data_IF_865602452274
#
_entry.id   IF_865602452274
#
_cell.length_a   1.000
_cell.length_b   1.000
_cell.length_c   1.000
_cell.angle_alpha   90.00
_cell.angle_beta   90.00
_cell.angle_gamma   90.00
#
_symmetry.space_group_name_H-M   'P 1'
#
loop_
_entity.id
_entity.type
_entity.pdbx_description
1 polymer ?
#
# COMPACT_ATOMS: atom_id res chain seq x y z
N UNK A 1 16.45 -2.72 -9.76
CA UNK A 1 17.60 -1.59 -9.77
C UNK A 1 16.78 -0.74 -8.78
N UNK A 2 16.89 -0.58 -7.48
CA UNK A 2 17.11 0.29 -5.92
C UNK A 2 17.45 -0.16 -5.15
N UNK A 3 18.90 0.26 -5.60
CA UNK A 3 20.27 0.51 -4.64
C UNK A 3 20.52 1.92 -4.90
N UNK A 4 20.52 2.65 -4.82
CA UNK A 4 21.14 3.57 -4.72
C UNK A 4 20.15 5.12 -5.42
N UNK A 5 18.98 5.51 -4.65
CA UNK A 5 18.51 6.81 -5.00
C UNK A 5 18.48 7.24 -3.78
N UNK A 6 19.56 8.18 -3.28
CA UNK A 6 19.59 9.20 -1.61
C UNK A 6 18.86 10.07 -1.99
N UNK A 7 17.67 10.52 -2.80
CA UNK A 7 16.84 11.81 -2.59
C UNK A 7 15.68 11.36 -3.58
N UNK A 8 14.96 10.88 -2.35
CA UNK A 8 13.19 11.37 -3.09
C UNK A 8 13.29 12.93 -1.90
N UNK A 9 13.33 13.65 -3.11
CA UNK A 9 12.82 15.15 -2.69
C UNK A 9 11.93 14.91 -1.81
N UNK A 10 12.00 15.41 -0.94
CA UNK A 10 9.98 15.32 0.32
C UNK A 10 9.79 16.92 0.15
N UNK A 11 9.32 16.53 -1.43
CA UNK A 11 8.10 18.10 -1.60
C UNK A 11 7.39 17.89 -0.57
N UNK A 12 7.70 19.23 0.30
CA UNK A 12 6.86 19.81 1.65
C UNK A 12 5.45 19.29 1.52
N UNK A 13 4.87 18.25 2.17
CA UNK A 13 3.27 18.20 2.25
C UNK A 13 2.89 19.18 3.08
N UNK A 14 1.68 19.86 2.62
CA UNK A 14 0.88 20.78 3.30
C UNK A 14 1.05 19.60 5.22
N UNK A 15 1.53 20.70 6.41
CA UNK A 15 1.27 19.63 7.79
C UNK A 15 -0.16 18.75 7.92
N UNK A 16 -1.14 19.27 7.26
CA UNK A 16 -2.11 18.57 7.72
C UNK A 16 -2.13 17.25 7.20
N UNK A 17 -1.48 16.86 6.12
CA UNK A 17 -1.48 15.85 5.26
C UNK A 17 -0.32 14.97 5.24
N UNK A 18 0.75 15.56 6.03
CA UNK A 18 2.23 14.96 6.49
C UNK A 18 2.29 13.46 6.88
N UNK A 19 1.33 12.26 6.59
CA UNK A 19 1.38 11.50 7.08
C UNK A 19 0.79 10.40 5.55
N UNK A 20 0.19 11.23 4.60
CA UNK A 20 0.30 10.61 3.04
C UNK A 20 1.43 9.44 2.83
N UNK A 21 2.65 9.60 3.25
CA UNK A 21 3.88 8.64 2.71
C UNK A 21 3.94 7.77 3.23
N UNK A 22 3.12 7.94 4.59
CA UNK A 22 3.12 6.70 5.66
C UNK A 22 2.22 5.64 5.43
N UNK A 23 1.14 6.10 4.99
CA UNK A 23 -0.52 5.49 4.37
C UNK A 23 0.46 4.88 3.02
N UNK A 24 1.25 5.53 2.35
CA UNK A 24 1.39 5.09 0.65
C UNK A 24 2.74 4.01 1.26
N UNK A 25 3.54 4.03 1.67
CA UNK A 25 4.29 3.12 1.73
C UNK A 25 4.26 1.43 2.88
N UNK A 26 2.92 1.47 2.98
CA UNK A 26 2.27 0.52 4.02
C UNK A 26 1.52 0.14 2.90
N UNK A 27 1.11 -1.25 2.60
CA UNK A 27 0.36 -1.86 1.67
C UNK A 27 -0.82 -2.02 2.13
N UNK A 28 -1.25 -1.77 3.19
CA UNK A 28 -2.84 -2.11 3.60
C UNK A 28 -3.66 -1.58 3.22
N UNK A 29 -2.97 -0.22 2.26
CA UNK A 29 -3.88 0.94 1.21
C UNK A 29 -4.46 0.21 0.45
N UNK A 30 -4.08 -0.97 -0.19
CA UNK A 30 -4.31 -1.79 -1.36
C UNK A 30 -5.61 -2.84 -1.02
N UNK A 31 -5.85 -3.45 -0.20
CA UNK A 31 -7.00 -4.19 -0.23
C UNK A 31 -7.83 -3.57 1.12
N UNK A 32 -7.50 -2.22 1.48
CA UNK A 32 -8.63 -1.14 1.95
C UNK A 32 -9.44 -0.28 1.27
N UNK A 33 -10.70 -0.05 1.09
CA UNK A 33 -11.13 0.39 0.01
C UNK A 33 -11.38 2.38 0.08
N UNK A 34 -11.44 2.67 1.35
CA UNK A 34 -11.62 3.87 1.89
C UNK A 34 -10.02 4.71 2.00
N UNK A 35 -9.01 3.84 2.15
CA UNK A 35 -7.76 4.19 1.32
C UNK A 35 -7.02 4.22 0.43
N UNK A 36 -7.48 3.38 -0.80
CA UNK A 36 -7.43 3.80 -1.87
C UNK A 36 -8.62 4.85 -2.71
N UNK A 37 -9.30 5.34 -2.15
CA UNK A 37 -10.19 5.73 -2.77
C UNK A 37 -9.61 7.68 -2.21
N UNK A 38 -9.20 8.03 -1.29
CA UNK A 38 -8.06 8.92 -0.41
C UNK A 38 -7.63 9.07 -1.32
N UNK A 39 -6.32 8.06 -2.31
CA UNK A 39 -5.58 8.75 -2.79
C UNK A 39 -5.54 9.09 -4.27
N UNK A 40 -7.29 8.15 -4.78
CA UNK A 40 -7.83 8.26 -6.07
C UNK A 40 -8.37 10.18 -6.06
N UNK A 41 -8.76 10.39 -4.89
CA UNK A 41 -9.45 12.04 -4.90
C UNK A 41 -8.83 13.24 -4.62
N UNK A 42 -7.11 12.35 -4.75
CA UNK A 42 -5.98 13.37 -4.48
C UNK A 42 -5.75 14.04 -6.13
N UNK A 43 -5.68 13.15 -6.98
CA UNK A 43 -5.67 13.22 -8.53
C UNK A 43 -6.58 12.45 -9.16
N UNK A 44 -7.48 12.07 -9.79
CA UNK A 44 -7.90 10.94 -10.16
C UNK A 44 -7.00 10.32 -11.74
N UNK A 45 -7.00 11.35 -12.32
CA UNK A 45 -6.13 11.42 -13.84
C UNK A 45 -4.91 11.08 -13.44
N UNK A 46 -4.17 11.35 -12.20
CA UNK A 46 -2.23 11.07 -12.22
C UNK A 46 -2.99 9.45 -11.40
N UNK A 47 -3.55 9.14 -10.93
CA UNK A 47 -4.15 8.02 -10.29
C UNK A 47 -4.16 6.76 -11.38
N UNK A 48 -4.76 7.27 -12.20
CA UNK A 48 -4.49 6.40 -13.27
C UNK A 48 -3.73 6.20 -14.35
N UNK A 49 -3.19 7.37 -14.38
CA UNK A 49 -1.72 7.57 -15.15
C UNK A 49 -0.67 6.59 -14.42
N UNK A 50 -0.42 6.65 -13.03
CA UNK A 50 0.75 6.24 -12.10
C UNK A 50 0.38 4.50 -12.35
N UNK A 51 -0.65 4.23 -12.86
CA UNK A 51 -1.08 2.80 -12.51
C UNK A 51 -1.37 2.50 -11.17
N UNK A 52 -2.19 3.59 -10.02
CA UNK A 52 -2.73 3.15 -8.79
C UNK A 52 -1.57 3.01 -7.90
N UNK A 53 -0.18 3.82 -8.10
CA UNK A 53 0.78 3.42 -7.50
C UNK A 53 0.79 5.16 -6.43
N UNK A 54 0.55 4.88 -5.04
CA UNK A 54 0.37 6.06 -4.56
C UNK A 54 1.34 6.62 -4.08
N UNK A 55 2.93 6.02 -4.17
CA UNK A 55 4.18 7.04 -3.93
C UNK A 55 4.68 7.80 -5.27
N UNK A 56 4.09 7.10 -6.52
CA UNK A 56 4.31 7.86 -7.46
C UNK A 56 3.60 8.94 -7.37
N UNK A 57 2.18 8.70 -7.45
CA UNK A 57 1.36 9.68 -7.17
C UNK A 57 1.63 11.17 -6.20
N UNK A 58 2.31 10.48 -5.00
CA UNK A 58 2.83 11.78 -4.13
C UNK A 58 3.86 12.32 -4.46
N UNK A 59 4.53 11.65 -4.86
CA UNK A 59 5.48 12.67 -5.84
C UNK A 59 5.28 13.45 -7.53
N UNK A 60 4.56 12.95 -8.05
CA UNK A 60 4.27 13.38 -9.30
C UNK A 60 3.23 14.72 -9.24
N UNK A 61 2.63 14.49 -7.98
CA UNK A 61 1.23 15.71 -7.97
C UNK A 61 1.67 16.78 -7.68
N UNK A 62 1.44 17.68 -8.56
CA UNK A 62 1.33 19.53 -8.49
C UNK A 62 1.35 19.86 -6.90
N UNK A 63 2.67 20.76 -6.09
CA UNK A 63 1.86 21.37 -4.96
C UNK A 63 0.58 21.91 -4.55
N UNK A 64 0.62 22.89 -5.51
CA UNK A 64 -1.01 23.49 -5.26
C UNK A 64 -1.94 22.54 -5.36
N UNK A 65 -2.33 21.43 -5.85
CA UNK A 65 -3.40 20.58 -5.53
C UNK A 65 -3.14 20.20 -3.85
N UNK A 66 -2.28 19.66 -3.59
CA UNK A 66 -2.20 19.48 -2.07
C UNK A 66 -2.74 20.59 -1.68
N UNK A 67 -2.22 21.53 -1.28
CA UNK A 67 -2.55 23.02 -0.95
C UNK A 67 -3.99 23.44 -1.00
N UNK A 68 -4.84 22.83 -1.69
CA UNK A 68 -6.23 22.94 -2.12
C UNK A 68 -6.51 22.23 -0.90
N UNK A 69 -6.19 20.88 -1.17
CA UNK A 69 -6.89 19.81 -0.71
C UNK A 69 -6.44 19.88 1.08
N UNK A 70 -5.25 20.35 1.49
CA UNK A 70 -5.17 21.01 2.32
C UNK A 70 -6.17 22.03 3.45
N UNK A 71 -6.76 22.67 2.42
CA UNK A 71 -7.67 23.86 2.78
C UNK A 71 -9.17 22.88 2.71
N UNK A 72 -9.58 22.13 1.81
CA UNK A 72 -10.87 21.29 1.97
C UNK A 72 -11.30 20.44 2.83
N UNK A 73 -12.30 20.97 3.62
CA UNK A 73 -12.92 20.23 4.66
C UNK A 73 -13.43 18.80 4.44
N UNK A 74 -14.17 18.56 3.27
CA UNK A 74 -14.19 17.42 2.77
C UNK A 74 -13.47 16.33 2.81
N UNK A 75 -12.23 16.83 2.15
CA UNK A 75 -11.50 15.85 2.03
C UNK A 75 -10.30 15.33 3.61
N UNK A 76 -9.94 16.49 4.10
CA UNK A 76 -9.86 16.42 5.29
C UNK A 76 -10.38 15.47 6.37
N UNK A 77 -11.78 15.37 6.04
CA UNK A 77 -12.83 14.69 7.14
C UNK A 77 -12.52 13.32 6.52
N UNK A 78 -12.59 13.26 5.47
CA UNK A 78 -12.35 11.57 4.60
C UNK A 78 -10.82 10.80 4.78
N UNK A 79 -9.85 11.96 4.81
CA UNK A 79 -8.28 11.87 5.08
C UNK A 79 -8.07 11.26 7.21
N UNK A 80 -9.01 12.03 7.76
CA UNK A 80 -9.04 11.99 9.65
C UNK A 80 -9.93 10.37 9.48
N UNK A 81 -11.18 10.27 8.62
CA UNK A 81 -11.52 9.06 8.89
C UNK A 81 -10.79 7.53 9.01
N UNK A 82 -9.71 8.00 7.39
CA UNK A 82 -8.87 6.81 6.66
C UNK A 82 -7.73 6.32 7.85
N UNK A 83 -6.95 7.48 8.60
CA UNK A 83 -5.89 7.23 9.28
C UNK A 83 -6.22 6.94 11.09
N UNK A 84 -7.69 7.25 11.31
CA UNK A 84 -8.22 6.46 12.14
C UNK A 84 -8.47 4.59 11.68
N UNK A 85 -8.80 4.36 10.67
CA UNK A 85 -8.61 3.39 10.22
C UNK A 85 -7.58 2.69 10.68
N UNK A 86 -6.36 3.69 9.80
CA UNK A 86 -5.39 2.79 9.76
C UNK A 86 -4.18 2.18 11.29
N UNK A 87 -4.49 3.64 12.38
CA UNK A 87 -4.18 3.76 13.29
C UNK A 87 -4.88 2.73 14.46
N UNK A 88 -6.04 2.50 14.26
CA UNK A 88 -7.15 1.09 14.88
C UNK A 88 -6.42 -0.04 13.70
N UNK A 89 -6.07 0.01 12.95
CA UNK A 89 -5.44 -1.62 12.29
C UNK A 89 -4.16 -1.76 12.71
N UNK A 90 -2.84 -0.83 12.79
CA UNK A 90 -1.68 -1.17 12.99
C UNK A 90 -1.72 -1.21 14.72
N UNK A 91 -2.64 -0.89 15.77
CA UNK A 91 -2.24 -0.64 17.20
C UNK A 91 -2.81 -2.45 17.40
N UNK A 92 -3.23 -2.87 16.39
CA UNK A 92 -3.45 -4.60 16.68
C UNK A 92 -3.65 -5.37 18.08
N UNK A 93 -4.76 -4.36 18.50
CA UNK A 93 -4.84 -4.55 19.90
C UNK A 93 -5.99 -6.04 20.29
N UNK A 94 -6.62 -6.01 19.40
CA UNK A 94 -7.55 -7.53 19.09
C UNK A 94 -7.87 -8.19 18.35
N UNK A 95 -6.79 -8.19 17.61
CA UNK A 95 -6.46 -9.16 16.27
C UNK A 95 -7.33 -10.82 17.10
N UNK A 96 -7.64 -11.60 15.90
CA UNK A 96 -8.17 -12.47 16.28
C UNK A 96 -7.13 -13.43 16.82
N UNK A 97 -6.26 -13.60 16.17
CA UNK A 97 -5.17 -14.47 17.14
C UNK A 97 -4.52 -14.04 18.14
N UNK A 98 -4.39 -13.05 18.23
CA UNK A 98 -3.51 -12.34 19.87
C UNK A 98 -5.11 -12.34 20.80
N UNK A 99 -6.40 -12.79 20.44
CA UNK A 99 -7.68 -12.91 21.10
C UNK A 99 -7.89 -14.12 21.42
N UNK A 100 -7.38 -15.28 20.81
CA UNK A 100 -8.23 -16.73 20.74
C UNK A 100 -6.56 -17.54 20.90
N UNK A 101 -5.43 -16.98 20.25
CA UNK A 101 -4.52 -17.80 20.06
C UNK A 101 -3.30 -16.98 20.50
N UNK A 102 -3.31 -16.61 21.35
CA UNK A 102 -2.11 -15.62 21.87
C UNK A 102 -0.62 -16.93 21.92
N UNK A 103 -0.36 -17.68 21.86
CA UNK A 103 0.28 -18.55 22.00
C UNK A 103 1.07 -18.67 20.30
N UNK A 104 0.92 -18.77 19.20
CA UNK A 104 0.99 -18.83 18.02
C UNK A 104 1.80 -17.26 17.90
N UNK A 105 1.63 -16.19 18.50
CA UNK A 105 1.97 -15.39 18.37
C UNK A 105 3.54 -15.21 18.69
N UNK A 106 3.91 -16.11 19.56
CA UNK A 106 5.37 -16.45 19.99
C UNK A 106 6.70 -16.87 19.41
N UNK A 107 5.99 -17.39 18.10
CA UNK A 107 6.34 -17.99 17.00
C UNK A 107 6.30 -16.99 15.82
N UNK A 108 7.20 -16.79 14.73
CA UNK A 108 7.47 -15.98 13.55
C UNK A 108 7.22 -17.50 12.52
N UNK A 109 6.14 -17.05 12.17
CA UNK A 109 6.11 -17.98 10.17
C UNK A 109 6.67 -17.51 9.30
N UNK A 110 8.22 -17.85 9.12
CA UNK A 110 8.60 -17.92 7.57
C UNK A 110 8.30 -18.55 6.31
N UNK A 111 7.51 -17.67 5.73
CA UNK A 111 6.65 -18.38 4.66
C UNK A 111 7.14 -17.87 3.17
N UNK A 112 8.08 -18.73 2.81
CA UNK A 112 8.60 -18.76 1.22
C UNK A 112 7.75 -19.21 0.11
N UNK A 113 7.75 -17.84 -1.00
CA UNK A 113 7.07 -18.22 -2.32
C UNK A 113 8.35 -17.39 -3.36
N UNK A 114 7.89 -18.04 -4.16
CA UNK A 114 8.69 -17.30 -5.31
C UNK A 114 7.64 -16.09 -6.01
N UNK A 115 7.04 -15.63 -5.78
CA UNK A 115 5.76 -15.14 -6.06
C UNK A 115 4.75 -14.14 -4.54
N UNK A 116 4.94 -12.79 -5.09
CA UNK A 116 3.81 -12.24 -4.07
C UNK A 116 2.43 -11.51 -4.96
N UNK A 117 1.16 -11.28 -4.87
CA UNK A 117 0.93 -10.83 -5.70
C UNK A 117 -0.30 -9.78 -5.02
N UNK A 118 0.50 -8.54 -4.63
CA UNK A 118 -0.17 -7.99 -3.38
C UNK A 118 -0.82 -6.91 -3.88
N UNK A 119 0.00 -5.89 -4.92
CA UNK A 119 -0.94 -5.10 -6.12
C UNK A 119 -0.27 -4.91 -6.94
N UNK A 120 -1.19 -4.32 -8.08
CA UNK A 120 -0.05 -4.41 -9.28
C UNK A 120 0.77 -3.05 -9.86
N UNK A 121 0.73 -2.03 -8.15
CA UNK A 121 2.21 -1.29 -8.13
C UNK A 121 2.84 -2.20 -7.74
N UNK A 122 3.22 -3.37 -6.93
CA UNK A 122 4.05 -4.18 -6.91
C UNK A 122 4.43 -5.29 -7.77
N UNK A 123 5.30 -5.54 -9.10
CA UNK A 123 4.86 -6.16 -9.79
C UNK A 123 6.08 -7.35 -9.96
N UNK A 124 5.50 -7.99 -8.78
CA UNK A 124 6.43 -9.47 -8.13
C UNK A 124 6.03 -10.84 -7.98
N UNK A 125 4.57 -10.93 -9.38
CA UNK A 125 4.06 -12.20 -9.32
C UNK A 125 3.57 -12.45 -10.81
N UNK A 126 2.99 -13.65 -11.27
CA UNK A 126 3.19 -13.83 -12.77
C UNK A 126 1.71 -14.61 -13.10
N UNK A 127 1.41 -14.91 -12.13
CA UNK A 127 -0.20 -15.85 -12.05
C UNK A 127 -0.61 -16.22 -10.69
N UNK A 128 -1.25 -17.68 -10.34
CA UNK A 128 -2.12 -17.98 -9.59
C UNK A 128 -1.53 -18.36 -8.04
N UNK A 129 -0.41 -18.67 -8.40
CA UNK A 129 0.46 -18.83 -7.39
C UNK A 129 0.83 -17.51 -6.33
N UNK A 130 1.22 -16.54 -7.31
CA UNK A 130 2.03 -15.40 -6.29
C UNK A 130 0.19 -14.15 -6.01
N UNK A 131 -0.73 -14.82 -6.67
CA UNK A 131 -2.49 -14.21 -5.95
C UNK A 131 -2.26 -14.71 -4.50
N UNK A 132 -2.63 -16.46 -4.48
CA UNK A 132 -2.88 -17.11 -3.19
C UNK A 132 -1.56 -16.10 -2.18
N UNK A 133 -0.15 -16.61 -2.53
CA UNK A 133 0.47 -16.24 -1.32
C UNK A 133 0.60 -14.49 -1.14
N UNK A 134 -0.34 -13.59 -2.11
CA UNK A 134 -0.49 -12.75 -1.59
C UNK A 134 -1.44 -12.16 -0.50
N UNK A 135 -2.69 -13.10 -0.86
CA UNK A 135 -3.85 -13.27 -0.04
C UNK A 135 -3.41 -13.88 1.02
N UNK A 136 -2.59 -15.09 1.47
CA UNK A 136 -2.08 -15.31 2.50
C UNK A 136 -1.41 -14.14 3.44
N UNK A 137 -0.75 -13.23 2.78
CA UNK A 137 0.12 -12.33 3.28
C UNK A 137 -1.23 -11.05 3.82
N UNK A 138 -2.21 -10.90 2.99
CA UNK A 138 -3.35 -9.67 3.34
C UNK A 138 -3.94 -10.61 4.95
N UNK A 139 -4.71 -11.48 4.47
CA UNK A 139 -5.40 -12.57 5.89
C UNK A 139 -4.29 -12.69 6.99
N UNK A 140 -2.86 -13.06 7.05
CA UNK A 140 -2.15 -12.87 7.81
C UNK A 140 -1.90 -11.67 8.81
N UNK A 141 -1.96 -10.25 7.87
CA UNK A 141 -1.85 -9.23 8.25
C UNK A 141 -3.38 -8.64 9.63
N UNK A 142 -4.80 -9.53 8.83
CA UNK A 142 -5.84 -9.03 9.26
C UNK A 142 -6.03 -9.90 10.65
N UNK A 143 -6.09 -11.15 10.62
CA UNK A 143 -5.70 -12.02 11.82
C UNK A 143 -4.82 -11.25 13.03
N UNK A 144 -3.70 -10.87 12.56
CA UNK A 144 -2.63 -10.49 13.50
C UNK A 144 -1.92 -11.91 13.67
N UNK A 145 -1.12 -12.53 12.82
CA UNK A 145 -0.07 -13.73 12.88
C UNK A 145 0.98 -13.51 12.51
N UNK A 146 1.86 -13.23 13.53
CA UNK A 146 3.57 -13.62 13.34
C UNK A 146 4.11 -13.62 12.33
N UNK A 147 3.91 -13.20 11.10
CA UNK A 147 3.86 -13.73 9.64
C UNK A 147 5.09 -13.20 9.36
N UNK A 148 6.22 -13.68 7.94
CA UNK A 148 7.10 -12.80 7.27
C UNK A 148 6.99 -13.80 5.53
N UNK A 149 6.73 -12.76 5.25
CA UNK A 149 6.91 -13.31 3.60
C UNK A 149 8.19 -13.42 3.21
N UNK A 150 8.67 -14.17 2.42
CA UNK A 150 10.29 -13.98 1.86
C UNK A 150 10.25 -14.89 0.71
N UNK A 151 10.74 -13.76 -0.88
CA UNK A 151 10.72 -13.97 -1.91
C UNK A 151 11.86 -13.03 -2.14
N UNK A 152 11.56 -13.15 -3.81
CA UNK A 152 12.23 -11.95 -4.47
C UNK A 152 12.34 -11.07 -5.07
N UNK A 153 12.77 -9.68 -5.32
CA UNK A 153 12.96 -8.55 -5.76
C UNK A 153 12.93 -8.77 -7.96
N UNK A 154 12.11 -8.66 -8.32
CA UNK A 154 12.13 -8.96 -9.53
C UNK A 154 12.39 -7.80 -10.41
N UNK A 155 13.72 -7.75 -11.25
CA UNK A 155 13.84 -5.92 -11.63
C UNK A 155 13.06 -5.36 -12.91
N UNK A 156 12.37 -6.73 -13.58
CA UNK A 156 11.49 -6.37 -14.90
C UNK A 156 10.62 -7.08 -14.56
N UNK A 157 9.94 -7.42 -13.13
CA UNK A 157 8.42 -8.04 -13.16
C UNK A 157 8.08 -9.23 -14.16
N UNK A 158 7.17 -9.47 -14.68
CA UNK A 158 6.98 -10.30 -15.48
C UNK A 158 6.62 -9.97 -17.03
N UNK A 159 5.85 -9.57 -17.37
CA UNK A 159 5.62 -8.65 -18.84
C UNK A 159 4.28 -7.59 -18.71
N UNK A 160 4.59 -6.61 -19.80
CA UNK A 160 3.68 -5.70 -20.25
C UNK A 160 2.97 -6.26 -21.71
N UNK A 161 1.73 -6.95 -21.58
CA UNK A 161 1.24 -7.25 -22.95
C UNK A 161 0.76 -5.70 -23.98
N UNK A 162 1.28 -5.63 -24.80
CA UNK A 162 0.42 -4.75 -25.74
C UNK A 162 -0.30 -6.06 -26.74
N UNK A 163 -1.64 -5.44 -26.95
CA UNK A 163 -2.32 -6.04 -28.59
C UNK A 163 -2.37 -4.81 -29.36
N UNK A 164 -1.80 -4.91 -30.37
CA UNK A 164 -1.87 -3.92 -31.55
C UNK A 164 -3.24 -4.78 -32.45
N UNK A 165 -3.19 -3.41 -33.16
CA UNK A 165 -4.28 -4.19 -34.02
C UNK A 165 -3.55 -4.37 -35.34
N UNK A 166 -4.10 -6.10 -36.07
CA UNK A 166 -3.99 -6.44 -37.30
C UNK A 166 -4.96 -6.16 -38.34
#
# INVERSE_FOLDING_TARGET
MFVDSPNVVHRSLPQNLNRLPELAQNLWWSWTLEARQLFELIDPTLWALTHHNPVKLLSDVIPDRLARLAEDPSFLRQYSAVFRLFDEYLANKKSWVGTHHADLTKSTIAYFSAEFGLHASVPIYSGGLGILAGDHCKEASDIGLSFVGIGFMYPQGYFRQRITPE
#
